data_IF_381016079935
#
_entry.id   IF_381016079935
#
_cell.length_a   1.000
_cell.length_b   1.000
_cell.length_c   1.000
_cell.angle_alpha   90.00
_cell.angle_beta   90.00
_cell.angle_gamma   90.00
#
_symmetry.space_group_name_H-M   'P 1'
#
loop_
_entity.id
_entity.type
_entity.pdbx_description
1 polymer ?
#
# COMPACT_ATOMS: atom_id res chain seq x y z
N UNK A 1 -39.72 -45.04 34.34
CA UNK A 1 -39.14 -46.22 33.64
C UNK A 1 -38.59 -45.07 32.25
N UNK A 2 -37.79 -44.92 31.63
CA UNK A 2 -36.37 -45.00 32.28
C UNK A 2 -35.88 -43.96 30.65
N UNK A 3 -35.67 -42.69 31.36
CA UNK A 3 -34.58 -42.36 32.23
C UNK A 3 -33.34 -42.98 31.63
N UNK A 4 -32.23 -42.94 30.48
CA UNK A 4 -30.95 -42.50 30.33
C UNK A 4 -30.69 -42.82 28.72
N UNK A 5 -29.78 -42.38 28.19
CA UNK A 5 -28.50 -42.79 27.25
C UNK A 5 -29.12 -41.41 26.59
N UNK A 6 -28.21 -40.05 26.60
CA UNK A 6 -27.90 -39.86 25.29
C UNK A 6 -26.91 -38.50 26.00
N UNK A 7 -26.23 -38.60 27.23
CA UNK A 7 -25.33 -37.67 27.45
C UNK A 7 -23.90 -38.49 27.57
N UNK A 8 -23.36 -37.90 26.18
CA UNK A 8 -22.06 -38.48 26.84
C UNK A 8 -21.45 -38.12 25.37
N UNK A 9 -20.52 -36.79 24.64
CA UNK A 9 -20.14 -36.40 23.75
C UNK A 9 -20.22 -35.14 23.47
N UNK A 10 -20.61 -33.72 23.56
CA UNK A 10 -20.76 -32.65 23.84
C UNK A 10 -18.71 -32.80 24.53
N UNK A 11 -17.88 -32.07 23.95
CA UNK A 11 -16.82 -31.63 23.83
C UNK A 11 -17.13 -29.76 23.76
N UNK A 12 -17.98 -29.23 24.82
CA UNK A 12 -17.71 -28.20 24.77
C UNK A 12 -16.32 -27.34 24.71
N UNK A 13 -16.61 -27.20 23.56
CA UNK A 13 -15.30 -26.26 22.75
C UNK A 13 -15.62 -25.16 23.53
N UNK A 14 -14.96 -24.59 24.81
CA UNK A 14 -15.23 -23.22 25.54
C UNK A 14 -14.56 -22.22 24.61
N UNK A 15 -15.03 -21.19 24.32
CA UNK A 15 -14.30 -20.63 23.67
C UNK A 15 -13.07 -20.05 24.84
N UNK A 16 -11.80 -20.56 24.30
CA UNK A 16 -10.70 -20.07 25.00
C UNK A 16 -10.54 -18.18 24.95
N UNK A 17 -11.32 -17.42 24.89
CA UNK A 17 -10.60 -16.32 25.30
C UNK A 17 -9.90 -15.96 26.57
N UNK A 18 -9.91 -16.65 27.50
CA UNK A 18 -9.65 -16.44 28.66
C UNK A 18 -8.62 -17.54 28.99
N UNK A 19 -7.77 -18.93 28.30
CA UNK A 19 -6.84 -19.20 28.57
C UNK A 19 -5.59 -18.83 28.92
N UNK A 20 -4.98 -18.23 30.11
CA UNK A 20 -3.70 -17.80 30.18
C UNK A 20 -2.63 -18.73 30.08
N UNK A 21 -2.61 -18.88 28.55
CA UNK A 21 -1.34 -19.71 28.08
C UNK A 21 -0.36 -18.81 28.68
N UNK A 22 0.98 -19.27 29.04
CA UNK A 22 2.27 -18.28 29.11
C UNK A 22 2.16 -17.50 29.18
N UNK A 23 3.12 -16.27 29.07
CA UNK A 23 2.87 -15.13 28.17
C UNK A 23 4.64 -16.17 27.49
N UNK A 24 4.75 -15.68 26.18
CA UNK A 24 5.87 -15.65 25.95
C UNK A 24 7.21 -15.07 26.57
N UNK A 25 8.11 -15.78 27.05
CA UNK A 25 9.12 -15.19 28.01
C UNK A 25 9.10 -13.55 27.06
N UNK A 26 10.06 -12.76 28.01
CA UNK A 26 9.40 -11.56 28.45
C UNK A 26 10.00 -10.37 27.07
N UNK A 27 9.13 -9.66 27.14
CA UNK A 27 9.60 -8.63 25.88
C UNK A 27 11.29 -8.20 25.63
N UNK A 28 12.05 -9.34 24.93
CA UNK A 28 13.20 -9.22 24.08
C UNK A 28 13.34 -9.29 23.11
N UNK A 29 13.75 -8.77 22.15
CA UNK A 29 14.00 -8.17 20.77
C UNK A 29 14.41 -9.61 19.90
N UNK A 30 13.31 -9.98 19.77
CA UNK A 30 12.94 -11.56 19.10
C UNK A 30 13.93 -11.50 17.80
N UNK A 31 13.73 -10.62 17.43
CA UNK A 31 14.54 -10.47 15.47
C UNK A 31 15.86 -10.04 16.06
N UNK A 32 16.36 -9.08 16.36
CA UNK A 32 17.86 -9.08 16.77
C UNK A 32 18.59 -10.00 17.90
N UNK A 33 17.58 -10.89 18.96
CA UNK A 33 18.84 -11.80 19.22
C UNK A 33 18.55 -13.14 18.71
N UNK A 34 17.68 -13.12 17.28
CA UNK A 34 17.38 -14.80 17.05
C UNK A 34 19.31 -14.95 16.08
N UNK A 35 19.38 -16.53 15.57
CA UNK A 35 19.92 -17.03 15.74
C UNK A 35 19.95 -16.76 14.12
N UNK A 36 20.93 -16.45 12.95
CA UNK A 36 20.53 -16.60 11.87
C UNK A 36 20.47 -17.36 10.76
N UNK A 37 19.97 -17.99 11.97
CA UNK A 37 19.12 -19.15 10.76
C UNK A 37 17.64 -19.08 11.02
N UNK A 38 17.30 -18.87 12.25
CA UNK A 38 15.84 -18.40 12.67
C UNK A 38 15.53 -17.17 12.07
N UNK A 39 16.92 -15.94 11.95
CA UNK A 39 15.94 -14.70 10.83
C UNK A 39 16.16 -15.23 9.20
N UNK A 40 16.67 -16.24 8.76
CA UNK A 40 16.65 -16.67 7.22
C UNK A 40 15.47 -17.27 7.31
N UNK A 41 14.40 -17.95 8.14
CA UNK A 41 13.29 -18.80 8.06
C UNK A 41 12.66 -17.79 8.49
N UNK A 42 12.48 -16.49 9.53
CA UNK A 42 11.57 -15.82 9.73
C UNK A 42 10.81 -16.23 11.26
N UNK A 43 12.03 -17.40 11.76
CA UNK A 43 11.10 -18.34 12.81
C UNK A 43 11.06 -18.15 14.07
N UNK A 44 11.00 -16.77 14.02
CA UNK A 44 11.40 -15.86 15.63
C UNK A 44 10.28 -15.58 15.68
N UNK A 45 8.99 -15.26 14.32
CA UNK A 45 7.81 -14.79 14.76
C UNK A 45 6.99 -16.55 14.97
N UNK A 46 7.60 -17.67 15.00
CA UNK A 46 6.60 -18.99 14.99
C UNK A 46 5.76 -19.14 16.25
N UNK A 47 6.79 -18.38 17.24
CA UNK A 47 5.81 -18.92 18.73
C UNK A 47 4.70 -17.49 18.77
N UNK A 48 4.35 -16.58 17.94
CA UNK A 48 3.62 -15.59 17.71
C UNK A 48 2.73 -16.34 17.40
N UNK A 49 2.98 -16.58 16.11
CA UNK A 49 1.90 -17.24 15.43
C UNK A 49 1.03 -18.55 16.16
N UNK A 50 1.88 -18.83 16.81
CA UNK A 50 1.31 -20.53 17.31
C UNK A 50 0.09 -19.94 18.45
N UNK A 51 0.59 -18.98 19.26
CA UNK A 51 -0.36 -18.19 20.02
C UNK A 51 -1.37 -17.77 19.69
N UNK A 52 -1.28 -17.25 18.39
CA UNK A 52 -2.29 -16.96 17.45
C UNK A 52 -3.27 -17.77 16.99
N UNK A 53 -2.72 -19.36 16.97
CA UNK A 53 -3.57 -20.69 16.85
C UNK A 53 -4.22 -21.25 17.92
N UNK A 54 -4.39 -20.71 18.94
CA UNK A 54 -4.27 -20.80 20.49
C UNK A 54 -5.36 -20.42 21.11
N UNK A 55 -5.02 -18.70 21.02
CA UNK A 55 -6.21 -17.53 21.35
C UNK A 55 -6.22 -16.51 20.71
N UNK A 56 -6.83 -15.69 20.50
CA UNK A 56 -6.74 -13.82 20.29
C UNK A 56 -5.70 -13.49 20.68
N UNK A 57 -5.25 -12.95 19.68
CA UNK A 57 -3.59 -12.12 20.13
C UNK A 57 -3.92 -10.65 20.97
N UNK A 58 -3.54 -10.68 22.12
CA UNK A 58 -3.70 -9.37 22.79
C UNK A 58 -1.92 -8.66 22.54
N UNK A 59 -2.31 -7.32 23.24
CA UNK A 59 -1.43 -6.07 22.99
C UNK A 59 0.12 -6.57 23.77
N UNK A 60 0.13 -7.53 24.80
CA UNK A 60 0.95 -7.87 25.51
C UNK A 60 1.75 -9.40 24.07
N UNK A 61 0.96 -9.77 23.44
CA UNK A 61 1.33 -10.90 22.68
C UNK A 61 2.35 -10.38 21.97
N UNK A 62 2.62 -9.17 21.04
CA UNK A 62 3.11 -8.73 20.37
C UNK A 62 4.62 -8.13 19.88
N UNK A 63 5.61 -8.53 19.29
CA UNK A 63 6.66 -8.77 19.22
C UNK A 63 7.50 -7.35 19.49
N UNK A 64 8.08 -7.23 20.06
CA UNK A 64 8.65 -5.48 20.61
C UNK A 64 9.52 -4.60 19.58
N UNK A 65 9.44 -3.84 18.96
CA UNK A 65 10.18 -3.10 17.48
C UNK A 65 11.46 -2.86 17.81
N UNK A 66 12.34 -3.55 16.70
CA UNK A 66 13.37 -3.16 17.11
C UNK A 66 14.13 -1.69 17.01
N UNK A 67 15.57 -1.48 18.08
CA UNK A 67 15.74 -0.28 18.38
C UNK A 67 15.66 0.41 16.93
N UNK A 68 16.21 0.70 16.08
CA UNK A 68 16.41 1.07 14.82
C UNK A 68 14.86 1.56 14.34
N UNK A 69 14.03 0.88 14.51
CA UNK A 69 12.70 0.67 14.04
C UNK A 69 11.63 2.33 15.57
N UNK A 70 12.03 2.11 16.18
CA UNK A 70 11.61 3.64 16.80
C UNK A 70 11.17 4.65 16.25
N UNK A 71 10.32 5.70 16.35
CA UNK A 71 9.93 6.95 15.63
C UNK A 71 10.91 7.78 15.88
N UNK A 72 11.60 7.81 17.05
CA UNK A 72 12.48 9.20 17.83
C UNK A 72 14.01 8.58 17.01
N UNK A 73 14.64 7.12 16.80
CA UNK A 73 15.39 6.89 16.36
C UNK A 73 15.33 7.18 14.35
N UNK A 74 14.46 7.05 14.02
CA UNK A 74 13.91 6.72 12.79
C UNK A 74 13.62 8.11 11.99
N UNK A 75 12.99 8.86 12.89
CA UNK A 75 12.79 10.51 12.82
C UNK A 75 14.01 10.97 12.88
N UNK A 76 15.14 11.16 13.54
CA UNK A 76 16.56 11.94 14.20
C UNK A 76 16.96 11.13 12.61
N UNK A 77 17.08 9.91 12.48
CA UNK A 77 17.94 9.55 11.00
C UNK A 77 17.32 10.91 9.61
N UNK A 78 15.86 10.25 9.42
CA UNK A 78 15.07 11.11 8.60
C UNK A 78 15.41 12.86 8.55
N UNK A 79 15.57 13.20 9.35
CA UNK A 79 15.54 15.10 10.05
C UNK A 79 16.86 15.38 10.14
N UNK A 80 18.25 14.81 10.13
CA UNK A 80 19.45 14.84 9.72
C UNK A 80 19.60 15.30 8.05
N UNK A 81 18.92 14.77 7.26
CA UNK A 81 19.04 14.01 6.16
C UNK A 81 18.43 15.33 5.31
N UNK A 82 16.79 15.91 6.17
CA UNK A 82 16.18 16.40 5.80
C UNK A 82 16.99 18.11 6.20
N UNK A 83 17.54 18.39 7.47
CA UNK A 83 18.40 19.58 7.32
C UNK A 83 18.94 19.89 6.34
N UNK A 84 19.83 18.79 6.13
CA UNK A 84 21.37 18.69 5.36
C UNK A 84 21.00 19.39 3.69
N UNK A 85 19.70 18.96 3.15
CA UNK A 85 19.29 18.83 1.83
C UNK A 85 18.17 20.12 1.66
N UNK A 86 18.54 21.07 2.27
CA UNK A 86 17.84 22.44 2.12
C UNK A 86 16.00 21.91 2.59
N UNK A 87 15.53 21.20 3.41
CA UNK A 87 14.43 20.90 3.86
C UNK A 87 13.29 20.16 2.21
N UNK A 88 13.72 19.78 1.97
CA UNK A 88 13.68 19.48 0.59
C UNK A 88 13.11 17.50 0.90
N UNK A 89 11.95 17.34 0.93
CA UNK A 89 11.40 16.23 1.75
C UNK A 89 12.32 14.66 0.40
N UNK A 90 11.73 15.13 -0.64
CA UNK A 90 12.25 14.07 -1.86
C UNK A 90 13.64 13.88 -1.82
N UNK A 91 14.62 14.91 -1.61
CA UNK A 91 16.29 14.98 -1.21
C UNK A 91 16.88 14.16 -0.23
N UNK A 92 16.13 14.61 1.24
CA UNK A 92 16.10 13.67 2.13
C UNK A 92 15.68 12.04 1.78
N UNK A 93 14.84 11.91 1.63
CA UNK A 93 14.71 10.61 1.23
C UNK A 93 15.30 10.07 0.69
N UNK A 94 16.25 10.50 -1.05
CA UNK A 94 17.00 9.82 -1.80
C UNK A 94 18.41 9.74 -0.71
N UNK A 95 18.56 10.69 -0.02
CA UNK A 95 19.95 10.41 0.30
C UNK A 95 20.12 9.90 1.27
N UNK A 96 18.97 9.66 2.53
CA UNK A 96 18.93 9.09 3.54
C UNK A 96 18.89 7.55 3.18
N UNK A 97 17.35 6.86 2.14
CA UNK A 97 17.51 5.76 1.92
C UNK A 97 17.35 5.27 0.52
N UNK A 98 18.48 6.38 0.04
CA UNK A 98 18.53 5.74 -1.62
C UNK A 98 19.20 4.64 -2.04
N UNK A 99 20.13 4.33 -1.39
CA UNK A 99 21.29 3.70 -1.69
C UNK A 99 21.29 2.33 -1.19
N UNK A 100 20.40 2.49 0.11
CA UNK A 100 19.93 0.92 0.41
C UNK A 100 18.54 0.45 -0.88
N UNK A 101 17.87 1.49 -1.36
CA UNK A 101 16.78 1.39 -1.77
C UNK A 101 17.49 0.39 -3.37
N UNK A 102 18.34 1.05 -3.80
CA UNK A 102 19.38 0.55 -4.53
C UNK A 102 19.40 -0.69 -4.89
N UNK A 103 20.25 -0.90 -3.53
CA UNK A 103 20.51 -2.49 -3.47
C UNK A 103 19.06 -4.02 -3.33
N UNK A 104 18.15 -2.85 -2.30
CA UNK A 104 17.36 -4.34 -3.01
C UNK A 104 16.72 -4.09 -4.18
N UNK A 105 16.71 -2.98 -5.00
CA UNK A 105 16.01 -3.36 -6.41
C UNK A 105 17.00 -3.97 -6.88
N UNK A 106 18.76 -4.03 -7.07
CA UNK A 106 19.63 -4.74 -7.61
C UNK A 106 19.18 -6.02 -7.47
N UNK A 107 18.96 -6.57 -6.25
CA UNK A 107 18.83 -7.73 -5.64
C UNK A 107 17.14 -8.63 -6.17
N UNK A 108 16.28 -7.35 -6.32
CA UNK A 108 14.93 -7.66 -6.93
C UNK A 108 14.38 -8.18 -8.46
N UNK A 109 16.01 -7.04 -9.14
CA UNK A 109 15.96 -7.61 -10.61
C UNK A 109 17.17 -8.82 -10.59
N UNK A 110 17.79 -9.05 -9.95
CA UNK A 110 18.36 -10.38 -10.02
C UNK A 110 17.22 -11.54 -9.51
N UNK A 111 16.35 -11.40 -8.39
CA UNK A 111 15.20 -12.92 -8.16
C UNK A 111 14.46 -12.36 -9.26
N UNK A 112 14.33 -11.17 -9.89
CA UNK A 112 13.38 -11.14 -11.37
C UNK A 112 13.95 -11.84 -12.55
N UNK A 113 15.28 -11.74 -12.34
CA UNK A 113 16.22 -12.68 -13.64
C UNK A 113 16.11 -13.72 -13.63
N UNK A 114 16.16 -14.82 -12.35
CA UNK A 114 16.10 -15.95 -11.63
C UNK A 114 14.45 -16.50 -12.50
N UNK A 115 13.47 -15.72 -11.91
CA UNK A 115 11.95 -16.14 -12.42
C UNK A 115 12.09 -16.14 -13.77
N UNK A 116 12.89 -15.42 -14.75
CA UNK A 116 12.89 -15.38 -16.17
C UNK A 116 14.19 -16.68 -16.79
N UNK A 117 14.35 -17.46 -15.90
CA UNK A 117 15.32 -18.59 -16.31
C UNK A 117 14.13 -19.66 -16.58
N UNK A 118 13.11 -19.93 -15.75
CA UNK A 118 12.39 -20.90 -15.97
C UNK A 118 11.52 -21.02 -17.70
N UNK A 119 10.72 -19.98 -18.20
CA UNK A 119 10.84 -20.57 -19.81
C UNK A 119 11.97 -20.66 -20.58
N UNK A 120 13.41 -20.51 -20.13
CA UNK A 120 14.55 -20.88 -21.03
C UNK A 120 14.81 -22.49 -20.45
N UNK A 121 14.84 -22.95 -19.12
CA UNK A 121 15.16 -24.36 -18.97
C UNK A 121 13.59 -25.37 -19.49
N UNK A 122 12.77 -24.28 -19.58
CA UNK A 122 11.19 -25.35 -20.15
C UNK A 122 11.72 -25.53 -21.51
N UNK A 123 12.25 -24.56 -22.52
CA UNK A 123 12.54 -24.99 -23.50
C UNK A 123 13.33 -25.75 -23.93
N UNK A 124 15.07 -25.87 -23.01
CA UNK A 124 16.00 -27.43 -23.47
C UNK A 124 15.09 -28.17 -22.60
N UNK A 125 14.81 -28.66 -21.92
CA UNK A 125 13.93 -29.81 -21.45
C UNK A 125 13.51 -30.25 -22.58
N UNK A 126 12.29 -29.83 -22.94
CA UNK A 126 11.60 -29.88 -23.98
C UNK A 126 12.27 -30.39 -25.35
N UNK A 127 12.76 -30.02 -25.75
CA UNK A 127 14.15 -30.00 -27.08
C UNK A 127 14.81 -31.26 -26.82
N UNK A 128 15.33 -31.44 -25.65
CA UNK A 128 16.18 -33.09 -25.56
C UNK A 128 15.42 -34.01 -25.09
N UNK A 129 14.18 -34.00 -24.72
CA UNK A 129 13.04 -35.24 -24.61
C UNK A 129 12.70 -35.61 -26.13
N UNK A 130 13.10 -34.33 -27.28
CA UNK A 130 12.19 -34.77 -28.59
C UNK A 130 13.68 -35.17 -29.49
N UNK A 131 14.96 -35.14 -28.95
CA UNK A 131 16.13 -35.69 -29.71
C UNK A 131 16.32 -37.03 -29.13
N UNK A 132 16.86 -38.00 -30.36
CA UNK A 132 16.98 -39.63 -30.25
C UNK A 132 17.96 -39.90 -28.95
N UNK A 133 19.04 -38.97 -29.17
CA UNK A 133 20.02 -39.03 -28.26
C UNK A 133 19.56 -37.90 -27.13
N UNK A 134 19.40 -38.54 -25.92
CA UNK A 134 19.34 -37.86 -24.62
C UNK A 134 20.83 -37.43 -24.07
N UNK A 135 21.27 -36.05 -23.79
CA UNK A 135 22.39 -35.63 -22.86
C UNK A 135 21.54 -35.44 -21.74
N UNK A 136 21.66 -36.32 -21.06
CA UNK A 136 21.45 -36.41 -19.63
C UNK A 136 22.36 -35.15 -18.77
N UNK A 137 23.18 -34.65 -18.57
CA UNK A 137 24.42 -34.67 -17.97
C UNK A 137 24.03 -32.98 -18.76
N UNK A 138 23.61 -32.55 -19.85
CA UNK A 138 23.38 -31.13 -19.71
C UNK A 138 22.20 -30.91 -19.00
N UNK A 139 21.31 -31.46 -19.20
CA UNK A 139 19.59 -31.54 -18.46
C UNK A 139 19.54 -31.81 -17.32
N UNK A 140 20.17 -32.60 -16.52
CA UNK A 140 20.75 -32.14 -15.22
C UNK A 140 20.89 -30.87 -14.55
N UNK A 141 22.66 -30.66 -15.40
CA UNK A 141 22.59 -29.35 -15.25
C UNK A 141 21.60 -28.78 -14.77
N UNK A 142 21.34 -28.23 -16.10
CA UNK A 142 19.88 -26.90 -16.26
C UNK A 142 18.18 -27.24 -15.26
N UNK A 143 18.40 -28.59 -15.15
CA UNK A 143 17.42 -29.10 -13.76
C UNK A 143 17.88 -28.53 -12.43
N UNK A 144 19.62 -28.62 -12.16
CA UNK A 144 20.00 -28.21 -11.16
C UNK A 144 20.11 -26.76 -10.83
N UNK A 145 20.22 -26.13 -12.13
CA UNK A 145 20.65 -24.78 -12.36
C UNK A 145 19.14 -24.10 -11.74
N UNK A 146 18.04 -24.67 -12.60
CA UNK A 146 16.80 -24.06 -12.33
C UNK A 146 16.08 -24.29 -10.73
N UNK A 147 16.69 -25.42 -10.16
CA UNK A 147 15.99 -25.35 -8.30
C UNK A 147 16.89 -24.70 -8.03
N UNK A 148 18.14 -24.26 -7.81
CA UNK A 148 18.92 -23.56 -7.61
C UNK A 148 18.38 -22.15 -7.24
N UNK A 149 18.34 -21.70 -8.86
CA UNK A 149 17.11 -20.23 -8.97
C UNK A 149 16.40 -20.31 -8.27
N UNK A 150 15.48 -20.85 -8.32
CA UNK A 150 14.10 -20.89 -7.52
C UNK A 150 14.09 -20.94 -6.12
N UNK A 151 15.10 -22.03 -5.31
CA UNK A 151 15.56 -21.55 -4.22
C UNK A 151 16.25 -20.56 -3.62
N UNK A 152 17.32 -20.07 -4.57
CA UNK A 152 17.73 -18.67 -4.16
C UNK A 152 16.29 -17.87 -4.48
N UNK A 153 15.54 -17.48 -5.34
CA UNK A 153 14.34 -17.02 -5.16
C UNK A 153 13.81 -16.60 -4.26
N UNK A 154 13.26 -17.87 -3.83
CA UNK A 154 12.54 -17.97 -2.32
C UNK A 154 13.03 -18.09 -0.94
N UNK A 155 14.42 -18.09 -0.75
CA UNK A 155 15.53 -17.25 0.20
C UNK A 155 15.11 -15.71 0.18
N UNK A 156 15.67 -15.18 -1.12
CA UNK A 156 15.49 -14.10 -1.34
C UNK A 156 15.03 -12.65 -1.39
N UNK A 157 13.64 -13.63 -2.02
CA UNK A 157 12.74 -12.46 -2.28
C UNK A 157 12.00 -11.94 -1.08
N UNK A 158 11.78 -12.84 -0.39
CA UNK A 158 11.16 -11.96 0.94
C UNK A 158 12.03 -11.48 2.09
N UNK A 159 13.34 -11.46 2.02
CA UNK A 159 13.93 -10.44 3.07
C UNK A 159 13.95 -9.00 1.96
N UNK A 160 14.59 -9.02 1.07
CA UNK A 160 13.90 -8.00 0.04
C UNK A 160 12.96 -7.37 0.27
N UNK A 161 11.97 -7.84 0.57
CA UNK A 161 10.72 -7.58 0.50
C UNK A 161 10.69 -6.65 1.95
N UNK A 162 11.00 -7.45 3.31
CA UNK A 162 10.89 -7.67 4.11
C UNK A 162 12.05 -5.90 4.35
N UNK A 163 12.85 -5.74 4.07
CA UNK A 163 13.82 -4.56 4.22
C UNK A 163 12.89 -3.29 3.57
N UNK A 164 12.67 -3.59 2.76
CA UNK A 164 11.85 -2.56 1.20
C UNK A 164 10.65 -2.29 2.45
N UNK A 165 9.95 -2.49 2.91
CA UNK A 165 8.52 -2.29 3.62
C UNK A 165 9.34 -1.46 5.24
N UNK A 166 10.53 -2.65 6.01
CA UNK A 166 10.62 -1.75 6.98
C UNK A 166 11.31 -0.32 7.08
N UNK A 167 12.02 0.11 5.61
CA UNK A 167 12.27 1.26 5.13
C UNK A 167 11.56 2.24 4.85
N UNK A 168 10.66 1.81 3.91
CA UNK A 168 9.14 2.52 4.16
C UNK A 168 8.38 2.89 4.60
N UNK A 169 8.19 2.07 6.16
CA UNK A 169 7.70 2.24 7.40
C UNK A 169 8.54 3.23 8.09
N UNK A 170 10.18 3.19 8.39
CA UNK A 170 10.39 4.39 8.28
C UNK A 170 10.56 5.56 7.88
N UNK A 171 10.33 5.80 6.61
CA UNK A 171 9.62 7.07 6.16
C UNK A 171 8.66 7.43 6.60
N UNK A 172 7.40 6.63 6.28
CA UNK A 172 6.06 6.74 6.68
C UNK A 172 5.95 7.63 8.16
N UNK A 173 7.13 6.99 8.72
CA UNK A 173 6.85 7.46 10.52
C UNK A 173 7.22 9.01 10.28
N UNK A 174 8.37 9.16 9.87
CA UNK A 174 9.87 10.31 9.71
C UNK A 174 8.78 11.19 8.87
N UNK A 175 8.12 11.07 8.06
CA UNK A 175 7.09 12.44 6.99
C UNK A 175 5.94 12.78 8.57
N UNK A 176 5.24 11.79 9.03
CA UNK A 176 4.11 12.12 10.14
C UNK A 176 4.93 12.39 11.28
N UNK A 177 6.19 11.75 11.72
CA UNK A 177 6.70 12.77 12.84
C UNK A 177 7.11 14.98 12.53
N UNK A 178 7.65 14.36 11.31
CA UNK A 178 7.49 15.85 10.89
C UNK A 178 6.34 16.95 10.76
N UNK A 179 5.69 15.85 9.79
CA UNK A 179 4.04 17.23 9.70
C UNK A 179 3.62 17.50 11.27
N UNK A 180 3.72 16.41 12.23
CA UNK A 180 3.15 16.77 13.49
C UNK A 180 4.06 17.87 14.12
N UNK A 181 5.48 17.75 14.25
CA UNK A 181 6.07 18.94 14.50
C UNK A 181 5.92 20.18 13.82
N UNK A 182 5.50 20.30 12.46
CA UNK A 182 5.13 21.36 11.99
C UNK A 182 3.85 22.06 12.62
N UNK A 183 3.02 21.07 12.81
CA UNK A 183 1.79 21.44 13.46
C UNK A 183 1.76 21.86 14.29
N UNK A 184 2.63 21.23 15.40
CA UNK A 184 2.93 22.14 16.63
C UNK A 184 3.05 23.56 16.97
N UNK A 185 4.09 23.99 15.69
CA UNK A 185 4.75 25.16 15.60
C UNK A 185 3.94 26.24 14.82
N UNK A 186 2.42 25.93 14.07
CA UNK A 186 2.24 26.57 12.99
C UNK A 186 1.30 27.88 13.68
N UNK A 187 1.69 28.83 12.85
CA UNK A 187 0.61 30.39 13.05
C UNK A 187 -0.54 30.41 13.08
N UNK A 188 -1.68 30.91 13.54
CA UNK A 188 -2.97 31.24 13.27
C UNK A 188 -2.78 32.13 12.18
N UNK A 189 -2.41 32.02 11.34
CA UNK A 189 -2.28 33.79 10.64
C UNK A 189 -2.59 32.63 9.55
N UNK A 190 -1.59 31.39 9.32
CA UNK A 190 -1.89 30.14 8.24
C UNK A 190 -3.36 29.88 8.30
N UNK A 191 -4.48 30.37 8.85
CA UNK A 191 -5.67 29.42 9.02
C UNK A 191 -6.70 29.91 8.05
N UNK A 192 -6.39 31.25 7.25
CA UNK A 192 -7.49 32.01 6.83
C UNK A 192 -6.87 31.75 5.67
N UNK A 193 -5.87 31.11 5.24
CA UNK A 193 -5.46 31.39 3.80
C UNK A 193 -6.48 29.81 2.86
N UNK A 194 -6.81 30.50 1.91
CA UNK A 194 -8.15 29.81 0.84
C UNK A 194 -7.37 28.33 0.34
N UNK A 195 -5.83 28.53 0.61
CA UNK A 195 -5.13 26.82 0.48
C UNK A 195 -4.66 26.15 1.72
N UNK A 196 -5.53 26.41 2.88
CA UNK A 196 -5.56 25.75 4.08
C UNK A 196 -5.51 24.05 3.81
N UNK A 197 -4.51 23.34 3.55
CA UNK A 197 -4.38 21.88 3.08
C UNK A 197 -5.24 21.19 4.60
N UNK A 198 -6.03 20.43 4.25
CA UNK A 198 -6.47 20.15 5.32
C UNK A 198 -5.61 19.03 5.91
N UNK A 199 -5.15 19.21 7.16
CA UNK A 199 -3.69 18.57 7.99
C UNK A 199 -4.01 16.69 7.92
N UNK A 200 -5.29 16.62 7.92
CA UNK A 200 -5.65 14.98 8.34
C UNK A 200 -5.86 14.57 7.21
N UNK A 201 -5.92 14.98 5.80
CA UNK A 201 -6.03 14.75 4.76
C UNK A 201 -4.32 14.56 4.17
N UNK A 202 -3.36 15.30 4.74
CA UNK A 202 -2.12 15.31 4.27
C UNK A 202 -1.84 13.60 5.15
N UNK A 203 -1.87 13.93 6.66
CA UNK A 203 -1.51 12.58 7.74
C UNK A 203 -1.88 11.51 7.17
N UNK A 204 -3.23 11.51 6.36
CA UNK A 204 -4.04 10.07 6.29
C UNK A 204 -3.67 9.64 4.30
N UNK A 205 -4.55 10.42 3.77
CA UNK A 205 -4.32 9.97 2.07
C UNK A 205 -3.09 10.13 1.24
N UNK A 206 -2.22 11.43 1.80
CA UNK A 206 -1.28 11.90 1.02
C UNK A 206 0.08 11.50 1.56
N UNK A 207 0.39 10.87 2.94
CA UNK A 207 1.39 10.44 3.16
C UNK A 207 1.11 8.49 2.77
N UNK A 208 -0.23 8.17 2.65
CA UNK A 208 -0.54 6.61 1.88
C UNK A 208 0.02 6.87 0.77
N UNK A 209 -0.11 8.10 0.21
CA UNK A 209 -0.20 7.99 -1.36
C UNK A 209 1.95 7.83 -1.80
N UNK A 210 2.21 8.60 -0.62
CA UNK A 210 3.85 8.35 -0.83
C UNK A 210 4.25 7.16 -0.60
N UNK A 211 3.88 6.11 0.52
CA UNK A 211 4.11 4.99 0.83
C UNK A 211 3.75 3.79 -0.45
N UNK A 212 2.64 3.75 -1.04
CA UNK A 212 2.96 2.86 -2.07
C UNK A 212 3.35 3.28 -3.06
N UNK A 213 4.04 4.42 -3.62
CA UNK A 213 5.07 4.59 -4.25
C UNK A 213 6.35 4.17 -4.02
N UNK A 214 6.82 4.45 -3.04
CA UNK A 214 8.25 4.10 -2.30
C UNK A 214 7.83 2.17 -2.31
N UNK A 215 6.97 1.60 -1.94
CA UNK A 215 6.93 0.33 -2.05
C UNK A 215 7.29 -0.04 -3.47
N UNK A 216 6.78 0.54 -4.51
CA UNK A 216 6.78 0.02 -6.21
C UNK A 216 7.90 1.07 -6.56
N UNK A 217 9.03 1.74 -5.82
CA UNK A 217 9.65 2.59 -6.92
C UNK A 217 10.61 1.64 -7.71
N UNK A 218 11.16 0.94 -7.19
CA UNK A 218 12.07 -0.71 -7.63
C UNK A 218 11.02 -1.25 -8.67
N UNK A 219 10.06 -1.19 -8.37
CA UNK A 219 9.37 -1.71 -9.80
C UNK A 219 9.49 -1.04 -11.28
N UNK A 220 9.34 0.06 -10.90
CA UNK A 220 9.14 0.98 -11.84
C UNK A 220 10.25 1.16 -13.05
N UNK A 221 11.35 0.83 -12.63
CA UNK A 221 12.39 0.77 -13.51
C UNK A 221 12.89 -0.75 -14.03
N UNK A 222 12.75 -1.89 -12.91
CA UNK A 222 13.04 -3.37 -13.35
C UNK A 222 11.66 -3.83 -14.22
N UNK A 223 10.79 -3.37 -13.99
CA UNK A 223 9.70 -3.91 -14.85
C UNK A 223 9.56 -3.41 -16.67
N UNK A 224 10.17 -2.44 -16.74
CA UNK A 224 10.44 -2.04 -18.28
C UNK A 224 11.43 -3.20 -19.06
N UNK A 225 12.50 -2.99 -17.82
CA UNK A 225 13.90 -4.56 -17.93
C UNK A 225 13.19 -5.43 -18.50
N UNK A 226 12.33 -5.99 -17.43
CA UNK A 226 11.77 -7.05 -17.31
C UNK A 226 10.85 -7.64 -18.89
N UNK A 227 10.16 -6.29 -19.46
CA UNK A 227 9.47 -6.67 -20.77
C UNK A 227 10.10 -6.42 -21.36
N UNK A 228 11.07 -5.42 -21.55
CA UNK A 228 12.51 -5.43 -22.75
C UNK A 228 12.77 -7.67 -22.98
N UNK A 229 13.43 -7.80 -21.94
CA UNK A 229 13.79 -9.43 -21.88
C UNK A 229 13.16 -10.37 -21.98
N UNK A 230 11.89 -10.17 -21.69
CA UNK A 230 10.93 -10.69 -22.40
C UNK A 230 10.34 -10.83 -23.76
N UNK A 231 10.34 -10.00 -24.08
CA UNK A 231 10.14 -9.39 -25.52
C UNK A 231 11.33 -9.92 -26.61
N UNK A 232 12.39 -9.82 -25.35
CA UNK A 232 13.34 -10.19 -26.59
C UNK A 232 13.60 -11.74 -26.66
N UNK A 233 13.24 -12.65 -25.60
CA UNK A 233 13.21 -13.93 -25.75
C UNK A 233 12.36 -14.53 -26.70
N UNK A 234 11.01 -13.77 -26.47
CA UNK A 234 9.77 -14.22 -27.46
C UNK A 234 10.55 -14.24 -28.70
N UNK A 235 11.01 -13.13 -29.53
CA UNK A 235 11.96 -13.12 -30.32
C UNK A 235 12.73 -14.29 -31.08
N UNK A 236 13.46 -14.22 -29.72
CA UNK A 236 14.56 -15.47 -30.04
C UNK A 236 13.70 -17.11 -30.40
N UNK A 237 12.50 -17.52 -29.63
CA UNK A 237 11.49 -18.59 -30.29
C UNK A 237 10.74 -18.57 -31.00
N UNK A 238 9.68 -17.06 -31.24
CA UNK A 238 9.37 -17.01 -32.33
C UNK A 238 9.12 -16.65 -33.23
N UNK A 239 10.43 -15.22 -33.59
CA UNK A 239 10.77 -14.51 -34.09
C UNK A 239 9.95 -13.47 -34.94
N UNK A 240 9.08 -13.00 -35.95
CA UNK A 240 8.35 -12.12 -36.18
C UNK A 240 7.24 -11.98 -35.24
N UNK A 241 6.44 -13.44 -35.29
CA UNK A 241 5.61 -13.74 -34.80
C UNK A 241 5.17 -13.46 -33.58
N UNK A 242 5.94 -12.94 -32.74
CA UNK A 242 6.15 -12.65 -31.41
C UNK A 242 5.39 -11.62 -31.56
N UNK A 243 5.57 -10.95 -32.40
CA UNK A 243 5.00 -9.11 -32.72
C UNK A 243 3.23 -9.18 -32.91
N UNK A 244 3.10 -10.17 -33.53
CA UNK A 244 1.82 -10.41 -33.91
C UNK A 244 0.58 -10.87 -32.08
N UNK A 245 1.97 -11.46 -31.51
CA UNK A 245 0.93 -11.79 -30.14
C UNK A 245 1.15 -10.35 -29.59
N UNK A 246 1.70 -9.73 -29.07
CA UNK A 246 2.04 -8.71 -28.83
C UNK A 246 1.16 -7.41 -29.11
N UNK A 247 0.67 -7.46 -29.62
CA UNK A 247 -0.35 -6.85 -30.73
C UNK A 247 -1.98 -7.31 -30.51
N UNK A 248 -2.13 -8.84 -30.29
CA UNK A 248 -3.68 -9.23 -29.38
C UNK A 248 -3.20 -8.66 -28.18
N UNK A 249 -2.33 -8.75 -27.20
CA UNK A 249 -2.10 -8.59 -25.96
C UNK A 249 -2.52 -6.76 -25.96
N UNK A 250 -2.15 -5.63 -26.86
CA UNK A 250 -2.40 -4.49 -26.73
C UNK A 250 -3.66 -4.57 -27.08
N UNK A 251 -4.23 -5.24 -28.08
CA UNK A 251 -5.87 -4.86 -28.31
C UNK A 251 -6.81 -5.35 -26.94
N UNK A 252 -6.16 -6.69 -26.43
CA UNK A 252 -6.94 -7.29 -25.33
C UNK A 252 -7.15 -6.28 -24.28
N UNK A 253 -5.55 -5.46 -23.63
CA UNK A 253 -5.56 -4.39 -22.69
C UNK A 253 -6.68 -3.27 -23.28
N UNK A 254 -6.86 -2.74 -23.86
CA UNK A 254 -7.35 -1.90 -24.67
C UNK A 254 -8.83 -2.49 -24.74
N UNK A 255 -9.35 -3.34 -25.24
CA UNK A 255 -10.79 -4.11 -24.92
C UNK A 255 -11.34 -3.96 -23.20
N UNK A 256 -10.37 -4.67 -22.26
CA UNK A 256 -10.78 -4.82 -20.84
C UNK A 256 -10.34 -3.38 -20.30
N UNK A 257 -10.15 -2.30 -20.79
CA UNK A 257 -9.91 -1.11 -20.38
C UNK A 257 -11.14 -0.60 -20.77
N UNK A 258 -12.10 -0.76 -21.95
CA UNK A 258 -13.46 0.09 -21.81
C UNK A 258 -14.54 -0.68 -20.85
N UNK A 259 -13.90 -2.41 -20.59
CA UNK A 259 -15.06 -2.98 -19.74
C UNK A 259 -14.63 -2.71 -18.31
N UNK A 260 -13.52 -2.03 -17.46
CA UNK A 260 -13.02 -1.26 -16.78
C UNK A 260 -13.75 -0.11 -16.47
N UNK A 261 -13.81 0.41 -17.46
CA UNK A 261 -14.38 2.06 -17.35
C UNK A 261 -15.72 1.60 -17.35
N UNK A 262 -16.53 0.88 -17.80
CA UNK A 262 -18.12 0.42 -17.87
C UNK A 262 -18.31 0.22 -16.09
N UNK A 263 -17.65 -0.36 -15.58
CA UNK A 263 -17.11 -1.30 -14.16
C UNK A 263 -17.70 -0.01 -13.31
N UNK A 264 -16.44 0.75 -14.00
CA UNK A 264 -16.24 2.15 -12.80
C UNK A 264 -17.32 2.87 -12.56
N UNK A 265 -18.19 2.96 -13.82
CA UNK A 265 -19.63 3.97 -14.03
C UNK A 265 -20.86 3.34 -13.48
N UNK A 266 -20.92 1.82 -13.65
CA UNK A 266 -21.59 1.18 -12.72
C UNK A 266 -21.35 1.34 -11.44
N UNK A 267 -19.99 1.06 -10.84
CA UNK A 267 -20.09 0.85 -9.62
C UNK A 267 -20.23 2.13 -8.50
N UNK A 268 -20.40 3.22 -9.85
CA UNK A 268 -20.68 4.70 -9.02
C UNK A 268 -22.50 4.94 -8.56
N UNK A 269 -23.46 3.92 -9.54
CA UNK A 269 -24.29 3.88 -9.89
C UNK A 269 -24.73 2.89 -8.85
N UNK A 270 -24.10 2.24 -8.28
CA UNK A 270 -24.17 1.33 -7.49
C UNK A 270 -24.09 1.74 -6.13
N UNK A 271 -23.20 2.84 -5.69
CA UNK A 271 -23.03 3.00 -4.59
C UNK A 271 -24.08 4.25 -4.57
N UNK A 272 -24.50 5.04 -4.97
CA UNK A 272 -25.47 5.79 -5.23
C UNK A 272 -26.85 5.39 -4.15
N UNK A 273 -27.07 3.94 -4.82
CA UNK A 273 -28.22 3.47 -5.23
C UNK A 273 -28.48 3.03 -3.31
N UNK A 274 -27.22 2.64 -2.95
CA UNK A 274 -26.60 1.94 -1.92
C UNK A 274 -26.73 3.26 -0.73
N UNK A 275 -26.61 4.11 -1.14
CA UNK A 275 -26.39 5.52 -0.04
C UNK A 275 -28.00 5.58 0.16
N UNK A 276 -28.50 6.43 -1.26
CA UNK A 276 -30.40 6.71 -0.57
C UNK A 276 -31.22 5.52 0.22
N UNK A 277 -30.41 4.38 -0.22
CA UNK A 277 -31.10 3.32 0.83
C UNK A 277 -30.54 3.23 2.42
N UNK A 278 -29.78 3.43 2.36
CA UNK A 278 -28.70 3.91 4.02
C UNK A 278 -29.37 4.77 4.61
N UNK A 279 -29.06 6.06 3.66
CA UNK A 279 -30.31 7.19 4.25
C UNK A 279 -31.70 6.82 4.76
N UNK A 280 -32.28 6.32 3.98
CA UNK A 280 -33.69 5.84 4.84
C UNK A 280 -33.78 4.68 5.80
N UNK A 281 -32.58 4.02 6.30
CA UNK A 281 -32.02 2.98 7.43
C UNK A 281 -32.05 3.93 8.52
N UNK A 282 -31.09 5.28 7.83
CA UNK A 282 -30.98 6.12 8.97
C UNK A 282 -32.18 6.61 9.53
N UNK A 283 -32.70 7.82 8.81
CA UNK A 283 -33.78 8.01 8.99
C UNK A 283 -34.96 6.97 10.03
N UNK A 284 -35.25 6.07 9.69
CA UNK A 284 -35.93 4.88 9.99
C UNK A 284 -35.86 4.57 12.00
N UNK A 285 -34.30 4.42 11.58
CA UNK A 285 -33.63 4.53 13.09
C UNK A 285 -33.83 5.28 14.27
N UNK A 286 -33.25 6.54 12.76
CA UNK A 286 -33.46 7.87 13.84
C UNK A 286 -34.34 8.20 14.81
N UNK A 287 -35.93 8.23 14.06
CA UNK A 287 -36.80 8.25 14.80
C UNK A 287 -37.85 6.96 15.01
N UNK A 288 -37.41 5.85 15.70
CA UNK A 288 -38.08 4.51 15.69
C UNK A 288 -38.71 4.58 16.52
N UNK A 289 -38.70 5.24 17.84
CA UNK A 289 -39.96 5.20 18.81
C UNK A 289 -41.45 6.01 17.65
N UNK A 290 -41.26 6.70 16.59
CA UNK A 290 -42.25 7.46 16.40
C UNK A 290 -42.84 5.96 15.07
N UNK A 291 -42.01 5.77 14.42
CA UNK A 291 -42.43 4.66 13.57
C UNK A 291 -43.21 3.46 14.26
N UNK A 292 -42.97 3.24 15.43
CA UNK A 292 -43.29 2.27 16.10
C UNK A 292 -44.40 2.37 16.55
N UNK A 293 -45.22 3.67 17.45
CA UNK A 293 -46.10 4.59 17.90
C UNK A 293 -47.20 4.44 16.85
N UNK A 294 -46.60 4.66 15.38
CA UNK A 294 -47.83 4.77 14.58
C UNK A 294 -47.98 3.58 13.56
N UNK A 295 -47.39 2.56 14.28
CA UNK A 295 -47.25 1.41 13.43
C UNK A 295 -47.16 1.50 11.95
N UNK A 296 -45.58 2.38 11.56
CA UNK A 296 -45.60 2.72 9.67
C UNK A 296 -44.61 1.73 9.66
N UNK A 297 -43.90 0.65 10.63
CA UNK A 297 -42.83 0.04 9.97
C UNK A 297 -42.92 -0.78 8.69
N UNK A 298 -44.48 -1.71 8.01
CA UNK A 298 -44.01 -1.94 7.12
C UNK A 298 -44.76 -0.44 5.75
N UNK A 299 -44.74 0.63 6.01
CA UNK A 299 -44.70 1.56 5.13
C UNK A 299 -42.82 2.13 4.85
N UNK A 300 -42.27 2.19 6.04
CA UNK A 300 -41.29 1.73 5.53
C UNK A 300 -39.94 0.86 5.25
N UNK A 301 -40.77 -0.83 5.65
CA UNK A 301 -40.09 -1.78 4.55
C UNK A 301 -40.55 -1.70 3.06
N UNK A 302 -41.53 -1.34 2.49
CA UNK A 302 -41.75 -1.15 1.71
C UNK A 302 -41.31 -0.28 0.51
N UNK A 303 -41.28 0.99 1.45
CA UNK A 303 -40.59 2.43 0.37
C UNK A 303 -38.82 1.37 0.63
N UNK A 304 -37.72 0.88 1.61
CA UNK A 304 -36.96 0.07 1.50
C UNK A 304 -36.59 -0.93 0.32
N UNK A 305 -37.86 -1.63 0.45
CA UNK A 305 -37.38 -2.62 -0.66
C UNK A 305 -37.47 -2.22 -2.01
N UNK A 306 -38.40 -0.56 -2.69
CA UNK A 306 -37.98 -0.34 -3.70
C UNK A 306 -36.86 0.12 -3.85
N UNK A 307 -36.23 0.70 -3.12
CA UNK A 307 -34.61 1.35 -3.22
C UNK A 307 -33.73 -0.19 -3.22
N UNK A 308 -34.00 -1.23 -2.88
CA UNK A 308 -33.38 -2.64 -3.40
C UNK A 308 -33.38 -2.72 -4.43
N UNK A 309 -34.74 -2.62 -4.84
CA UNK A 309 -34.79 -3.39 -6.31
C UNK A 309 -33.95 -2.57 -7.18
N UNK A 310 -33.91 -1.03 -7.03
CA UNK A 310 -32.99 -0.26 -7.78
C UNK A 310 -31.59 -0.68 -7.40
N UNK A 311 -31.10 -0.75 -6.17
CA UNK A 311 -30.05 -1.21 -5.76
C UNK A 311 -29.50 -2.44 -6.78
N UNK A 312 -30.46 -3.66 -6.84
CA UNK A 312 -30.60 -5.06 -6.83
C UNK A 312 -30.08 -4.67 -8.51
N UNK A 313 -30.80 -3.99 -9.56
CA UNK A 313 -30.34 -4.09 -10.90
C UNK A 313 -28.86 -2.98 -11.40
N UNK A 314 -29.11 -2.56 -10.62
CA UNK A 314 -27.64 -1.24 -10.84
C UNK A 314 -26.34 -2.25 -10.02
N UNK A 315 -26.70 -3.31 -9.36
CA UNK A 315 -25.63 -4.54 -8.92
C UNK A 315 -25.68 -5.50 -9.99
N UNK A 316 -26.31 -6.28 -10.44
CA UNK A 316 -26.32 -6.27 -11.52
C UNK A 316 -25.48 -6.15 -12.87
N UNK A 317 -26.03 -4.50 -13.52
CA UNK A 317 -24.98 -4.44 -14.57
C UNK A 317 -23.48 -4.14 -13.90
N UNK A 318 -23.04 -3.97 -12.52
CA UNK A 318 -21.94 -3.65 -12.49
C UNK A 318 -21.05 -5.45 -12.44
N UNK A 319 -21.81 -6.41 -11.77
CA UNK A 319 -21.69 -7.48 -11.66
C UNK A 319 -20.49 -7.99 -12.97
N UNK A 320 -22.30 -8.17 -14.61
CA UNK A 320 -22.05 -8.72 -15.73
C UNK A 320 -20.84 -7.60 -16.17
N UNK A 321 -20.25 -6.35 -15.90
CA UNK A 321 -19.38 -5.08 -16.28
C UNK A 321 -18.21 -6.13 -15.81
N UNK A 322 -18.02 -6.71 -14.52
CA UNK A 322 -16.90 -7.41 -13.66
C UNK A 322 -16.66 -8.35 -14.58
N UNK A 323 -17.58 -9.62 -14.93
CA UNK A 323 -17.59 -10.62 -15.30
C UNK A 323 -17.38 -10.34 -16.93
N UNK A 324 -17.15 -9.49 -17.88
CA UNK A 324 -16.50 -9.08 -19.17
C UNK A 324 -15.39 -8.97 -19.06
N UNK A 325 -14.95 -8.25 -17.97
CA UNK A 325 -13.40 -7.58 -17.76
C UNK A 325 -12.58 -8.77 -17.24
N UNK A 326 -13.11 -9.72 -16.44
CA UNK A 326 -12.75 -11.15 -16.12
C UNK A 326 -12.21 -11.71 -17.87
N UNK A 327 -13.45 -12.25 -18.26
CA UNK A 327 -13.72 -12.81 -19.63
C UNK A 327 -12.44 -12.26 -20.41
N UNK A 328 -12.18 -11.20 -20.59
CA UNK A 328 -11.24 -10.53 -21.77
C UNK A 328 -9.79 -11.00 -21.39
N UNK A 329 -9.58 -10.70 -20.36
CA UNK A 329 -8.12 -10.59 -19.79
C UNK A 329 -7.78 -12.72 -19.53
N UNK A 330 -8.51 -13.61 -18.96
CA UNK A 330 -8.22 -14.74 -18.98
C UNK A 330 -8.80 -15.62 -20.12
N UNK A 331 -9.26 -15.19 -21.58
CA UNK A 331 -9.17 -15.75 -22.89
C UNK A 331 -8.37 -15.01 -23.36
N UNK A 332 -8.10 -14.01 -23.24
CA UNK A 332 -6.36 -13.35 -24.09
C UNK A 332 -5.79 -14.02 -23.96
N UNK A 333 -4.73 -14.89 -23.62
CA UNK A 333 -3.73 -16.05 -23.88
C UNK A 333 -4.20 -16.76 -24.57
N UNK A 334 -5.23 -17.25 -25.01
CA UNK A 334 -5.48 -18.49 -26.06
C UNK A 334 -5.58 -17.53 -27.13
N UNK A 335 -6.01 -16.37 -27.12
CA UNK A 335 -6.03 -15.77 -28.72
C UNK A 335 -4.37 -14.86 -29.38
N UNK A 336 -3.98 -14.94 -27.95
CA UNK A 336 -2.48 -14.15 -27.84
C UNK A 336 -1.52 -15.74 -28.51
N UNK A 337 -1.61 -16.57 -27.90
CA UNK A 337 -0.96 -18.08 -28.65
C UNK A 337 -1.72 -18.66 -29.80
N UNK A 338 -3.20 -18.71 -30.37
CA UNK A 338 -3.48 -18.93 -31.31
C UNK A 338 -3.23 -17.97 -32.52
N UNK A 339 -3.16 -16.46 -32.68
CA UNK A 339 -2.62 -15.39 -33.61
C UNK A 339 -1.01 -15.69 -34.01
N UNK A 340 -0.55 -16.30 -32.52
CA UNK A 340 1.41 -16.04 -32.96
C UNK A 340 1.43 -17.36 -33.89
N UNK A 341 1.33 -18.51 -33.41
CA UNK A 341 1.47 -20.18 -33.40
C UNK A 341 0.77 -19.93 -35.09
N UNK A 342 -0.52 -19.52 -35.87
CA UNK A 342 -1.11 -19.54 -36.34
C UNK A 342 -0.26 -18.25 -37.75
N UNK A 343 0.41 -17.35 -37.48
CA UNK A 343 1.57 -16.45 -38.11
C UNK A 343 2.59 -16.91 -38.04
N UNK A 344 3.70 -18.23 -37.22
CA UNK A 344 4.50 -18.72 -37.28
C UNK A 344 4.57 -19.97 -38.33
N UNK A 345 3.24 -20.25 -38.76
CA UNK A 345 3.00 -21.71 -39.28
C UNK A 345 2.60 -21.59 -41.20
N UNK A 346 1.34 -20.44 -40.86
CA UNK A 346 0.76 -20.08 -42.23
C UNK A 346 1.54 -18.81 -42.92
N UNK A 347 2.43 -18.07 -42.08
CA UNK A 347 3.06 -16.77 -42.69
C UNK A 347 4.18 -17.17 -43.17
N UNK A 348 4.70 -17.85 -41.78
CA UNK A 348 6.53 -17.44 -41.84
C UNK A 348 6.71 -19.09 -42.67
N UNK A 349 5.61 -19.84 -42.95
CA UNK A 349 5.91 -21.37 -43.52
C UNK A 349 6.75 -22.14 -42.47
N UNK A 350 7.36 -21.77 -41.26
CA UNK A 350 8.17 -22.41 -40.04
C UNK A 350 7.74 -23.62 -39.04
N UNK A 351 8.12 -24.62 -39.03
CA UNK A 351 7.71 -25.71 -38.15
C UNK A 351 7.56 -25.39 -36.43
N UNK A 352 6.66 -25.58 -36.02
CA UNK A 352 5.99 -25.40 -34.61
C UNK A 352 6.35 -26.26 -33.81
N UNK A 353 7.68 -26.60 -33.42
CA UNK A 353 7.72 -27.59 -32.70
C UNK A 353 7.06 -27.59 -31.03
N UNK A 354 6.97 -28.41 -30.46
CA UNK A 354 6.43 -28.31 -29.10
C UNK A 354 7.23 -27.49 -28.09
N UNK A 355 8.59 -27.64 -27.57
CA UNK A 355 9.72 -26.82 -27.21
C UNK A 355 9.13 -25.28 -27.07
N UNK A 356 8.90 -24.58 -28.69
CA UNK A 356 8.32 -23.05 -28.93
C UNK A 356 7.36 -22.90 -28.19
N UNK A 357 6.20 -23.79 -28.64
CA UNK A 357 4.75 -23.73 -27.93
C UNK A 357 4.50 -23.51 -26.39
N UNK A 358 5.50 -24.29 -25.34
CA UNK A 358 5.30 -24.54 -24.26
C UNK A 358 5.92 -22.97 -23.80
N UNK A 359 6.98 -22.94 -24.33
CA UNK A 359 8.25 -21.86 -24.42
C UNK A 359 7.51 -20.25 -24.55
N UNK A 360 6.84 -20.14 -25.62
CA UNK A 360 6.12 -19.14 -26.00
C UNK A 360 4.66 -18.53 -25.09
N UNK A 361 4.10 -19.65 -25.06
CA UNK A 361 3.05 -19.71 -24.07
C UNK A 361 3.57 -19.20 -22.22
N UNK A 362 4.47 -20.13 -21.98
CA UNK A 362 5.30 -19.22 -20.79
C UNK A 362 5.54 -17.72 -20.66
N UNK A 363 6.84 -17.61 -22.02
CA UNK A 363 6.51 -16.05 -22.22
C UNK A 363 5.74 -15.41 -22.15
N UNK A 364 4.45 -15.38 -22.86
CA UNK A 364 3.50 -14.67 -23.24
C UNK A 364 2.74 -14.13 -21.56
N UNK A 365 2.59 -15.42 -20.99
CA UNK A 365 1.95 -15.06 -19.51
C UNK A 365 3.37 -14.24 -18.65
N UNK A 366 4.17 -14.52 -18.76
CA UNK A 366 5.02 -13.49 -18.08
C UNK A 366 4.94 -12.04 -18.51
N UNK A 367 4.83 -11.88 -19.58
CA UNK A 367 4.65 -10.65 -20.03
C UNK A 367 3.12 -9.78 -19.72
N UNK A 368 2.14 -10.62 -18.99
CA UNK A 368 1.25 -9.98 -19.15
C UNK A 368 0.55 -9.30 -17.69
N UNK A 369 1.03 -9.50 -16.72
CA UNK A 369 1.20 -8.50 -15.21
C UNK A 369 2.02 -7.67 -15.20
N UNK A 370 3.32 -7.36 -15.97
CA UNK A 370 4.00 -6.68 -15.97
C UNK A 370 2.96 -5.37 -16.69
N UNK A 371 2.71 -5.65 -18.11
CA UNK A 371 2.18 -4.97 -18.83
C UNK A 371 0.67 -4.17 -18.09
N UNK A 372 0.11 -4.39 -16.99
CA UNK A 372 -0.89 -4.58 -16.45
C UNK A 372 -0.99 -3.42 -15.33
N UNK A 373 0.15 -3.87 -14.12
CA UNK A 373 0.64 -3.48 -13.45
C UNK A 373 1.27 -1.73 -13.88
N UNK A 374 2.51 -1.90 -14.68
CA UNK A 374 3.45 -0.42 -15.26
C UNK A 374 2.46 0.79 -15.62
N UNK A 375 0.99 0.96 -15.86
CA UNK A 375 0.85 2.15 -16.05
C UNK A 375 0.16 2.87 -14.49
N UNK A 376 -0.25 1.83 -13.86
CA UNK A 376 -0.54 1.41 -12.22
C UNK A 376 0.63 2.57 -11.31
N UNK A 377 1.72 1.66 -11.45
CA UNK A 377 2.77 2.50 -10.80
C UNK A 377 3.35 3.42 -11.21
N UNK A 378 3.07 3.96 -12.55
CA UNK A 378 3.08 5.31 -12.80
C UNK A 378 2.18 6.63 -12.49
N UNK A 379 0.73 5.75 -12.28
CA UNK A 379 -0.04 6.58 -11.52
C UNK A 379 0.11 6.88 -10.19
N UNK A 380 0.55 5.28 -9.20
CA UNK A 380 1.20 5.85 -7.83
C UNK A 380 2.47 6.82 -7.62
N UNK A 381 3.31 6.85 -8.61
CA UNK A 381 4.31 7.73 -8.58
C UNK A 381 3.87 9.12 -8.78
N UNK A 382 2.81 9.55 -9.79
CA UNK A 382 2.48 10.84 -9.95
C UNK A 382 1.59 11.58 -8.58
N UNK A 383 0.85 10.71 -7.99
CA UNK A 383 -0.28 10.96 -6.78
C UNK A 383 0.93 11.24 -5.89
N UNK A 384 2.08 10.03 -5.70
CA UNK A 384 3.06 10.50 -4.58
C UNK A 384 3.61 11.98 -4.71
N UNK A 385 4.18 12.12 -6.29
CA UNK A 385 4.57 13.70 -6.43
C UNK A 385 3.70 15.14 -5.84
N UNK A 386 2.24 14.65 -6.49
CA UNK A 386 1.52 15.41 -5.76
C UNK A 386 1.09 15.65 -4.75
N UNK A 387 1.15 14.91 -3.74
CA UNK A 387 1.06 14.50 -2.04
C UNK A 387 2.40 15.21 -1.76
N UNK A 388 3.44 14.93 -2.37
CA UNK A 388 5.06 15.25 -1.75
C UNK A 388 4.76 17.16 -1.95
N UNK A 389 4.20 17.41 -3.32
CA UNK A 389 4.49 19.06 -3.34
C UNK A 389 3.22 19.33 -2.20
N UNK A 390 1.81 19.31 -2.27
CA UNK A 390 1.17 19.49 -0.41
C UNK A 390 2.07 19.67 0.49
N UNK A 391 1.87 18.64 0.64
CA UNK A 391 3.34 18.39 2.05
C UNK A 391 4.14 19.54 2.15
N UNK A 392 5.09 19.39 0.84
CA UNK A 392 6.14 21.19 1.05
C UNK A 392 5.27 21.62 1.17
N UNK A 393 3.97 22.32 0.69
CA UNK A 393 2.99 23.65 0.72
C UNK A 393 3.16 23.67 2.33
N UNK A 394 2.70 22.59 2.42
CA UNK A 394 1.88 23.00 3.72
C UNK A 394 3.30 23.08 5.14
N UNK A 395 4.26 22.07 4.95
CA UNK A 395 5.51 22.56 5.48
C UNK A 395 6.56 24.30 5.61
N UNK A 396 5.88 24.75 4.52
CA UNK A 396 6.64 26.44 4.35
C UNK A 396 5.59 27.32 4.83
N UNK A 397 4.23 26.86 5.58
CA UNK A 397 3.35 27.85 6.44
C UNK A 397 4.52 28.20 7.33
N UNK A 398 3.93 29.43 7.28
CA UNK A 398 4.20 30.31 8.68
C UNK A 398 4.07 29.71 10.14
N UNK A 399 5.05 29.76 10.71
CA UNK A 399 5.18 29.50 12.38
C UNK A 399 5.20 30.37 13.43
N UNK A 400 4.93 30.06 14.34
CA UNK A 400 4.75 31.10 15.52
C UNK A 400 6.08 31.32 15.74
N UNK A 401 6.36 32.89 16.00
CA UNK A 401 7.88 33.13 16.73
C UNK A 401 7.88 33.02 17.97
N UNK A 402 8.53 32.17 18.59
CA UNK A 402 8.80 32.24 20.17
C UNK A 402 9.32 33.88 20.68
N UNK A 403 10.25 34.40 19.73
CA UNK A 403 10.48 35.66 20.81
C UNK A 403 9.50 36.93 20.69
N UNK A 404 8.14 36.30 19.98
CA UNK A 404 7.40 37.04 20.56
C UNK A 404 6.60 37.77 21.77
N UNK A 405 6.92 36.59 22.69
CA UNK A 405 6.67 36.56 23.80
C UNK A 405 7.95 36.72 24.52
N UNK A 406 8.33 37.53 25.48
CA UNK A 406 10.00 37.42 26.32
C UNK A 406 9.00 36.94 27.48
N UNK A 407 10.24 35.14 28.08
CA UNK A 407 9.68 34.73 29.08
C UNK A 407 11.27 34.97 29.74
N UNK A 408 10.67 35.21 31.00
CA UNK A 408 11.50 35.38 32.27
C UNK A 408 12.94 36.97 32.10
N UNK A 409 12.08 37.08 32.04
CA UNK A 409 12.80 38.70 31.66
C UNK A 409 12.77 39.18 33.25
N UNK A 410 14.87 39.66 33.51
CA UNK A 410 15.01 39.99 34.48
C UNK A 410 15.15 41.58 34.95
N UNK A 411 13.92 42.77 33.69
CA UNK A 411 14.31 43.93 34.19
C UNK A 411 12.42 43.82 34.94
N UNK A 412 11.65 42.87 34.53
CA UNK A 412 10.41 43.20 35.08
C UNK A 412 10.43 42.53 36.75
N UNK A 413 9.87 43.38 37.76
CA UNK A 413 9.74 42.86 39.40
C UNK A 413 9.21 41.21 39.25
N UNK A 414 9.82 40.27 39.72
CA UNK A 414 9.39 39.31 40.47
C UNK A 414 8.24 38.73 40.75
N UNK A 415 7.17 40.01 41.23
CA UNK A 415 6.18 39.85 41.47
C UNK A 415 4.93 39.74 39.98
N UNK A 416 5.17 40.25 39.17
CA UNK A 416 4.78 40.57 37.43
C UNK A 416 4.50 39.33 37.25
N UNK A 417 3.53 38.66 37.01
CA UNK A 417 2.96 37.32 36.31
C UNK A 417 2.79 37.65 34.76
N UNK A 418 2.33 38.99 34.38
CA UNK A 418 2.45 38.99 32.91
C UNK A 418 2.28 41.00 32.65
N UNK A 419 3.21 41.11 32.05
CA UNK A 419 3.09 42.52 31.59
C UNK A 419 3.32 42.52 30.16
N UNK A 420 2.61 43.91 29.51
CA UNK A 420 1.93 44.10 28.50
C UNK A 420 1.83 45.64 28.49
N UNK A 421 3.01 46.37 27.46
CA UNK A 421 3.37 47.68 27.47
C UNK A 421 3.24 48.28 26.12
N UNK A 422 2.30 48.90 25.50
CA UNK A 422 2.08 49.28 24.20
C UNK A 422 1.78 48.35 23.23
N UNK A 423 1.03 47.22 23.69
CA UNK A 423 0.80 45.97 22.74
C UNK A 423 -0.36 46.36 22.18
N UNK A 424 0.09 46.06 20.55
CA UNK A 424 -0.87 46.46 19.38
C UNK A 424 -0.83 44.62 19.00
N UNK A 425 -2.17 44.53 18.74
CA UNK A 425 -2.14 42.43 18.16
C UNK A 425 -3.24 42.94 16.54
N UNK A 426 -2.80 42.16 15.94
CA UNK A 426 -3.95 41.93 14.81
C UNK A 426 -3.77 39.90 14.32
N UNK A 427 -4.33 39.60 13.54
CA UNK A 427 -4.36 38.24 13.33
C UNK A 427 -3.62 37.82 12.12
N UNK A 428 -3.48 38.77 11.24
CA UNK A 428 -2.77 38.81 10.19
C UNK A 428 -2.18 39.78 10.11
N UNK A 429 -1.25 40.25 9.14
CA UNK A 429 0.13 41.52 8.87
C UNK A 429 -0.98 42.40 8.18
N UNK A 430 -1.91 42.17 7.30
CA UNK A 430 -2.89 42.65 6.86
C UNK A 430 -3.74 43.05 6.96
N UNK A 431 -4.52 42.55 8.06
CA UNK A 431 -5.70 42.70 8.65
C UNK A 431 -6.00 43.61 9.82
N UNK A 432 -6.66 44.52 10.06
CA UNK A 432 -7.47 45.50 10.78
C UNK A 432 -6.27 45.41 12.31
N UNK A 433 -5.87 46.25 13.03
CA UNK A 433 -5.76 46.10 14.68
C UNK A 433 -6.65 45.62 15.04
N UNK A 434 -6.93 44.77 15.93
CA UNK A 434 -7.90 44.00 16.83
C UNK A 434 -7.70 44.56 18.08
N UNK A 435 -6.71 44.94 18.95
CA UNK A 435 -6.68 45.41 20.27
C UNK A 435 -5.30 46.38 19.75
N UNK A 436 -5.34 47.87 20.37
CA UNK A 436 -4.46 48.92 19.91
C UNK A 436 -4.06 49.28 21.16
N UNK A 437 -2.73 49.69 21.28
CA UNK A 437 -2.10 50.57 22.64
C UNK A 437 -2.49 49.55 23.97
N UNK A 438 -2.80 48.57 24.14
CA UNK A 438 -2.66 47.85 25.55
C UNK A 438 -1.75 47.81 26.08
N UNK A 439 -1.88 48.46 27.54
CA UNK A 439 -0.76 48.32 28.51
C UNK A 439 -2.02 47.26 29.65
N UNK A 440 -0.83 46.52 30.27
CA UNK A 440 -1.63 45.91 31.38
C UNK A 440 -0.67 45.42 32.37
N UNK A 441 -0.43 45.14 33.30
CA UNK A 441 0.46 44.77 34.19
C UNK A 441 -0.73 43.42 35.03
N UNK A 442 -0.52 42.64 35.44
CA UNK A 442 -0.69 41.02 36.33
C UNK A 442 -0.21 40.95 37.30
N UNK A 443 -0.54 40.52 38.70
CA UNK A 443 0.69 40.21 39.28
C UNK A 443 0.39 38.66 39.77
N UNK A 444 1.63 37.90 40.88
CA UNK A 444 1.63 36.80 40.82
C UNK A 444 0.18 36.84 42.38
N UNK A 445 -0.80 36.09 41.72
CA UNK A 445 -2.06 35.42 42.87
C UNK A 445 -3.15 36.53 42.34
N UNK A 446 -3.32 37.37 41.76
CA UNK A 446 -4.40 38.00 41.23
C UNK A 446 -5.47 37.40 40.40
N UNK A 447 -6.87 37.78 40.77
CA UNK A 447 -8.02 37.28 39.96
C UNK A 447 -8.39 38.26 38.87
N UNK A 448 -7.76 38.12 37.75
CA UNK A 448 -8.27 39.13 36.69
C UNK A 448 -9.09 38.99 36.21
N UNK A 449 -10.44 39.78 36.33
CA UNK A 449 -11.71 39.48 35.04
C UNK A 449 -11.62 40.39 34.32
N UNK A 450 -11.40 40.12 32.81
CA UNK A 450 -11.43 40.89 31.33
C UNK A 450 -12.83 40.62 31.00
#
# INVERSE_FOLDING_TARGET
MSSSQLQQGSSSKEYATFLKVPLASPRVHRHQSASLLSRLFFSYADDMMQIGNMRQLDQDDLLVLDDDSHSDVAYAFFKRHYHRQSQSIVRAIIHGYGWKFLLCGLVSAFTTACILLAPVVLHHVIDTFATPEMDLTSLGAWLAAFFTSRLANALVTPHVDFQTQLMVFHIAVSLRALLFEKTMRRSIQSRSDDKAVDVANIYSSDIQRVIQCANEINTLWILPIQIGVVVYMLYVVLGVSAFAGLVVIALSMLVAFFFTKQTSGSYKELMKHKDDRMKLVKEAFGAIQIVKLNAWEGKFEAKLLTLRELELVSLSRFVYAMCGTIFVLWTSPLFVSTVSFAFYTLVMNQVLTAAKVFTAIALFNLLRDPLREFPSIIQKCLQAKISLDRMADYLALHEVDPSNVTQNDPSIPDDAAIVVEHGTFAWNEDASTVLADVSLIVEKGDLVVI
#
